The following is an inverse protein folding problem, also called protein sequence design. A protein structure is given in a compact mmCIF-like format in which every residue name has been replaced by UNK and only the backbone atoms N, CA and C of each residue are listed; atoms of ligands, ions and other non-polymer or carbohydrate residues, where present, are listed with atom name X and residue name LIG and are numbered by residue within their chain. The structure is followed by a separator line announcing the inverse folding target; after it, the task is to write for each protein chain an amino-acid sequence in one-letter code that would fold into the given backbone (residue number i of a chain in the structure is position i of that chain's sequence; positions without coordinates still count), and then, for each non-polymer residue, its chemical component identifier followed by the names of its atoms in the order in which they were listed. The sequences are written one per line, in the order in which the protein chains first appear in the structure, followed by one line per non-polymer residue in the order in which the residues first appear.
data_IF_777823305561
#
_entry.id   IF_777823305561
#
_cell.length_a   1.000
_cell.length_b   1.000
_cell.length_c   1.000
_cell.angle_alpha   90.00
_cell.angle_beta   90.00
_cell.angle_gamma   90.00
#
_symmetry.space_group_name_H-M   'P 1'
#
loop_
_entity.id
_entity.type
_entity.pdbx_description
1 polymer ?
#
# COMPACT_ATOMS: atom_id res chain seq x y z
N UNK A 1 52.58 -4.38 12.17
CA UNK A 1 51.43 -4.82 12.66
C UNK A 1 50.36 -3.61 12.59
N UNK A 2 49.79 -3.51 11.80
CA UNK A 2 48.28 -2.80 11.59
C UNK A 2 47.36 -3.70 11.16
N UNK A 3 46.00 -4.03 12.01
CA UNK A 3 45.25 -4.77 11.57
C UNK A 3 43.91 -3.12 11.16
N UNK A 4 43.67 -3.60 9.85
CA UNK A 4 42.42 -2.99 9.07
C UNK A 4 41.28 -3.72 9.95
N UNK A 5 40.70 -2.94 10.66
CA UNK A 5 39.43 -2.97 11.43
C UNK A 5 38.10 -2.91 10.07
N UNK A 6 37.46 -4.48 9.74
CA UNK A 6 36.27 -4.25 8.70
C UNK A 6 35.36 -3.51 8.75
N UNK A 7 34.64 -2.70 8.28
CA UNK A 7 33.50 -1.92 8.96
C UNK A 7 32.44 -2.58 8.11
N UNK A 8 31.67 -3.67 8.97
CA UNK A 8 30.49 -4.47 8.79
C UNK A 8 29.35 -2.83 8.75
N UNK A 9 28.85 -2.95 7.67
CA UNK A 9 27.57 -2.13 7.37
C UNK A 9 26.60 -2.99 7.65
N UNK A 10 26.35 -3.57 9.00
CA UNK A 10 24.86 -4.18 9.67
C UNK A 10 23.55 -3.21 9.17
N UNK A 11 23.36 -3.72 8.02
CA UNK A 11 21.93 -3.34 7.19
C UNK A 11 20.69 -4.34 8.40
N UNK A 12 20.59 -3.10 9.45
CA UNK A 12 19.01 -3.39 9.77
C UNK A 12 18.14 -3.75 8.78
N UNK A 13 17.38 -4.59 8.82
CA UNK A 13 16.38 -4.84 8.25
C UNK A 13 15.30 -4.70 9.47
N UNK A 14 14.87 -3.75 9.01
CA UNK A 14 13.51 -2.97 9.79
C UNK A 14 12.24 -4.14 9.59
N UNK A 15 12.20 -4.71 10.59
CA UNK A 15 11.11 -6.16 10.86
C UNK A 15 9.79 -5.00 10.64
N UNK A 16 9.23 -5.04 9.83
CA UNK A 16 7.99 -4.51 9.73
C UNK A 16 7.12 -4.42 10.24
N UNK A 17 6.29 -4.25 11.35
CA UNK A 17 5.10 -4.12 12.04
C UNK A 17 4.26 -5.07 11.49
N UNK A 18 3.37 -6.03 11.73
CA UNK A 18 2.96 -6.71 11.32
C UNK A 18 1.57 -6.12 10.77
N UNK A 19 1.01 -6.02 10.09
CA UNK A 19 -0.51 -5.29 9.82
C UNK A 19 -1.86 -6.37 10.20
N UNK A 20 -2.46 -5.54 10.28
CA UNK A 20 -3.93 -5.88 11.47
C UNK A 20 -5.18 -5.33 10.76
N UNK A 21 -5.99 -6.05 11.11
CA UNK A 21 -7.24 -5.32 10.69
C UNK A 21 -7.81 -5.23 9.19
N UNK A 22 -8.56 -4.46 8.72
CA UNK A 22 -8.79 -4.66 7.14
C UNK A 22 -7.71 -5.09 5.90
N UNK A 23 -6.44 -4.38 6.65
CA UNK A 23 -5.30 -4.63 5.76
C UNK A 23 -5.17 -6.29 5.50
N UNK A 24 -4.93 -6.85 6.89
CA UNK A 24 -4.88 -8.47 6.65
C UNK A 24 -5.46 -9.41 6.32
N UNK A 25 -6.89 -9.05 5.69
CA UNK A 25 -7.88 -9.84 5.30
C UNK A 25 -7.18 -9.96 3.91
N UNK A 26 -7.27 -10.89 3.39
CA UNK A 26 -7.09 -11.61 2.17
C UNK A 26 -7.89 -10.99 0.87
N UNK A 27 -7.23 -10.82 -0.36
CA UNK A 27 -7.75 -10.00 -1.55
C UNK A 27 -9.39 -11.11 -1.54
N UNK A 28 -9.16 -12.03 -1.98
CA UNK A 28 -10.16 -13.16 -2.14
C UNK A 28 -11.02 -12.58 -1.24
N UNK A 29 -11.45 -12.81 -0.08
CA UNK A 29 -12.39 -11.96 1.21
C UNK A 29 -13.07 -10.62 1.26
N UNK A 30 -11.79 -9.86 0.91
CA UNK A 30 -12.08 -8.41 0.51
C UNK A 30 -13.09 -8.45 -1.10
N UNK A 31 -12.72 -9.15 -1.85
CA UNK A 31 -13.66 -9.58 -3.67
C UNK A 31 -15.17 -10.07 -3.04
N UNK A 32 -15.20 -10.63 -2.01
CA UNK A 32 -16.51 -11.24 -1.31
C UNK A 32 -17.42 -10.29 -0.18
N UNK A 33 -16.38 -9.83 0.17
CA UNK A 33 -16.92 -8.79 1.95
C UNK A 33 -17.65 -7.53 0.02
N UNK A 34 -17.20 -6.92 -0.17
CA UNK A 34 -17.41 -5.75 -1.57
C UNK A 34 -18.94 -6.53 -2.31
N UNK A 35 -18.84 -7.59 -2.79
CA UNK A 35 -19.90 -8.23 -3.58
C UNK A 35 -21.30 -8.93 -2.24
N UNK A 36 -21.38 -8.95 -1.69
CA UNK A 36 -22.13 -8.86 -0.70
C UNK A 36 -22.39 -7.95 0.00
N UNK A 37 -21.58 -6.95 0.47
CA UNK A 37 -22.60 -5.64 0.91
C UNK A 37 -21.49 -4.36 0.05
N UNK A 38 -22.00 -3.60 -1.01
CA UNK A 38 -21.34 -2.59 -1.42
C UNK A 38 -20.96 -1.36 -0.96
N UNK A 39 -21.41 -1.08 0.45
CA UNK A 39 -21.19 -0.01 1.66
C UNK A 39 -19.17 0.06 1.79
N UNK A 40 -19.20 -1.42 2.18
CA UNK A 40 -17.43 -2.11 2.42
C UNK A 40 -16.87 -1.75 1.64
N UNK A 41 -16.74 -1.53 0.38
CA UNK A 41 -16.07 -1.22 -1.11
C UNK A 41 -15.36 0.44 -0.36
N UNK A 42 -16.23 1.40 0.44
CA UNK A 42 -15.73 2.78 1.37
C UNK A 42 -15.02 2.25 2.18
N UNK A 43 -15.36 1.51 3.43
CA UNK A 43 -14.65 1.24 4.26
C UNK A 43 -13.48 0.36 3.99
N UNK A 44 -13.07 -0.17 3.10
CA UNK A 44 -11.76 -0.94 2.53
C UNK A 44 -10.86 0.34 2.17
N UNK A 45 -11.71 1.40 1.17
CA UNK A 45 -10.78 1.99 0.30
C UNK A 45 -10.41 3.27 1.26
N UNK A 46 -11.43 3.95 2.46
CA UNK A 46 -10.60 4.98 3.43
C UNK A 46 -9.62 4.26 4.05
N UNK A 47 -9.66 2.70 4.65
CA UNK A 47 -8.69 1.85 5.43
C UNK A 47 -7.63 1.98 4.41
N UNK A 48 -7.85 1.90 3.00
CA UNK A 48 -6.40 2.27 1.96
C UNK A 48 -5.29 3.30 1.90
N UNK A 49 -6.15 4.65 1.80
CA UNK A 49 -5.81 5.60 2.17
C UNK A 49 -5.31 6.33 2.97
N UNK A 50 -5.67 5.94 4.62
CA UNK A 50 -4.63 5.86 5.44
C UNK A 50 -3.35 5.46 5.99
N UNK A 51 -3.90 3.95 5.17
CA UNK A 51 -2.29 3.11 5.11
C UNK A 51 -1.16 3.76 4.28
N UNK A 52 -2.02 4.31 2.93
CA UNK A 52 -0.97 5.06 1.80
C UNK A 52 -0.25 6.49 2.68
N UNK A 53 -0.87 6.94 3.25
CA UNK A 53 -0.66 8.11 4.12
C UNK A 53 0.43 7.72 5.37
N UNK A 54 0.11 6.81 5.83
CA UNK A 54 0.80 6.47 7.02
C UNK A 54 2.51 5.90 6.28
N UNK A 55 2.44 4.94 5.14
CA UNK A 55 3.60 4.81 4.00
C UNK A 55 4.25 6.35 4.11
N UNK A 56 3.86 7.42 3.54
CA UNK A 56 4.51 8.52 3.30
C UNK A 56 4.63 9.06 4.55
N UNK A 57 4.34 8.83 5.95
CA UNK A 57 4.60 9.47 6.85
C UNK A 57 6.07 9.29 7.56
N UNK A 58 5.99 7.61 6.94
CA UNK A 58 7.23 6.99 7.62
C UNK A 58 8.45 7.34 6.90
N UNK A 59 8.16 7.46 5.72
CA UNK A 59 9.35 7.94 4.80
C UNK A 59 10.30 8.95 5.35
N UNK A 60 11.69 9.49 4.79
CA UNK A 60 12.76 9.92 4.95
C UNK A 60 12.29 11.73 4.42
N UNK A 61 12.14 12.64 4.52
CA UNK A 61 11.77 13.69 3.87
C UNK A 61 12.32 14.26 2.45
N UNK A 62 11.80 14.38 1.80
CA UNK A 62 11.78 14.70 0.51
C UNK A 62 11.61 13.13 -0.52
N UNK A 63 11.02 12.33 0.19
CA UNK A 63 10.53 10.91 -0.57
C UNK A 63 9.18 10.71 -0.93
N UNK A 64 8.53 10.56 -1.62
CA UNK A 64 6.89 10.90 -1.82
C UNK A 64 6.37 12.07 -1.43
N UNK A 65 7.10 12.88 -1.43
CA UNK A 65 6.58 14.53 -0.86
C UNK A 65 5.76 15.35 -2.02
N UNK A 66 4.25 15.40 -1.19
CA UNK A 66 3.76 15.60 -2.29
C UNK A 66 3.03 14.93 -3.32
N UNK A 67 3.30 13.86 -3.36
CA UNK A 67 2.23 12.70 -3.93
C UNK A 67 0.66 13.00 -3.35
N UNK A 68 -0.03 13.29 -4.90
CA UNK A 68 -1.68 13.28 -4.63
C UNK A 68 -1.63 11.37 -4.61
N UNK A 69 -2.74 11.56 -3.21
CA UNK A 69 -3.71 9.96 -2.91
C UNK A 69 -5.24 10.17 -3.86
N UNK A 70 -4.95 11.39 -4.54
CA UNK A 70 -6.65 11.03 -5.12
C UNK A 70 -5.67 12.45 -5.94
N UNK A 71 -5.23 11.92 -7.38
CA UNK A 71 -5.23 12.76 -8.46
C UNK A 71 -6.57 12.56 -8.83
N UNK A 72 -6.55 13.87 -10.15
CA UNK A 72 -7.99 13.96 -10.73
C UNK A 72 -7.93 12.91 -12.02
N UNK A 73 -6.68 12.39 -12.52
CA UNK A 73 -6.37 11.38 -13.27
C UNK A 73 -6.68 10.10 -13.62
N UNK A 74 -6.32 9.87 -11.67
CA UNK A 74 -6.99 8.34 -11.31
C UNK A 74 -7.42 8.33 -9.34
N UNK A 75 -9.05 8.61 -9.88
CA UNK A 75 -9.46 8.97 -8.89
C UNK A 75 -9.81 7.86 -7.95
N UNK A 76 -10.55 8.28 -7.08
CA UNK A 76 -11.17 7.01 -5.75
C UNK A 76 -11.92 6.01 -6.10
N UNK A 77 -12.54 6.12 -7.48
CA UNK A 77 -13.49 5.27 -8.01
C UNK A 77 -12.44 4.30 -9.29
N UNK A 78 -11.40 4.80 -10.00
CA UNK A 78 -10.19 4.25 -10.25
C UNK A 78 -9.32 3.78 -9.41
N UNK A 79 -9.49 4.26 -8.18
CA UNK A 79 -8.30 3.10 -7.65
C UNK A 79 -9.03 2.03 -6.57
N UNK A 80 -10.50 2.41 -6.36
CA UNK A 80 -11.62 1.01 -6.01
C UNK A 80 -11.12 -0.08 -7.30
N UNK A 81 -11.49 0.30 -8.21
CA UNK A 81 -11.33 -0.59 -9.45
C UNK A 81 -9.84 -1.26 -9.63
N UNK A 82 -9.00 -0.71 -9.33
CA UNK A 82 -7.99 -1.27 -9.51
C UNK A 82 -7.70 -2.58 -8.30
N UNK A 83 -7.65 -1.83 -7.63
CA UNK A 83 -7.88 -2.92 -5.88
C UNK A 83 -8.78 -4.51 -6.41
N UNK A 84 -10.05 -3.81 -6.68
CA UNK A 84 -11.05 -5.24 -7.13
C UNK A 84 -10.79 -5.84 -8.18
N UNK A 85 -9.76 -5.23 -9.34
CA UNK A 85 -8.84 -6.15 -10.79
C UNK A 85 -7.88 -6.82 -10.16
N UNK A 86 -6.77 -6.05 -9.14
CA UNK A 86 -5.75 -6.41 -8.63
C UNK A 86 -5.94 -7.93 -7.73
N UNK A 87 -7.04 -7.68 -6.79
CA UNK A 87 -7.41 -8.63 -6.14
C UNK A 87 -7.86 -10.17 -6.90
N UNK A 88 -9.08 -9.99 -7.80
CA UNK A 88 -8.93 -10.45 -8.61
C UNK A 88 -8.41 -11.28 -9.07
N UNK A 89 -7.19 -11.11 -9.42
CA UNK A 89 -5.58 -12.10 -9.85
C UNK A 89 -5.22 -12.42 -9.11
N UNK A 90 -5.38 -12.20 -7.81
CA UNK A 90 -4.21 -12.37 -6.60
C UNK A 90 -4.98 -12.39 -5.46
N UNK A 91 -5.84 -13.76 -5.35
CA UNK A 91 -7.12 -14.13 -4.15
C UNK A 91 -6.24 -14.26 -3.05
N UNK A 92 -4.98 -14.68 -2.68
CA UNK A 92 -4.21 -14.95 -1.88
C UNK A 92 -3.45 -14.04 -0.86
N UNK A 93 -3.18 -12.98 -1.75
CA UNK A 93 -2.47 -12.04 -1.39
C UNK A 93 -3.13 -10.91 0.24
N UNK A 94 -2.89 -10.83 0.86
CA UNK A 94 -3.18 -9.71 2.02
C UNK A 94 -3.71 -8.49 1.49
N UNK A 95 -4.72 -7.78 1.86
CA UNK A 95 -5.06 -6.39 1.04
C UNK A 95 -4.59 -5.33 1.32
N UNK A 96 -3.70 -5.08 2.18
CA UNK A 96 -2.33 -4.73 2.34
C UNK A 96 -1.30 -4.61 0.84
N UNK A 97 -0.88 -5.92 0.65
CA UNK A 97 -0.12 -5.77 -0.60
C UNK A 97 -1.11 -5.56 -1.99
N UNK A 98 -1.92 -5.64 -2.33
CA UNK A 98 -2.65 -4.46 -3.10
C UNK A 98 -2.80 -3.43 -3.00
N UNK A 99 -2.70 -2.96 -1.87
CA UNK A 99 -2.68 -1.45 -1.35
C UNK A 99 -1.47 -0.86 -1.40
N UNK A 100 -0.72 -1.48 -1.41
CA UNK A 100 0.94 -1.32 -1.75
C UNK A 100 1.44 -1.28 -3.13
N UNK A 101 0.66 -1.90 -3.87
CA UNK A 101 0.33 -2.36 -5.48
C UNK A 101 -0.11 -1.05 -5.94
N UNK A 102 -1.48 -0.25 -5.57
CA UNK A 102 -2.01 0.80 -5.30
C UNK A 102 -1.04 2.08 -5.52
N UNK A 103 -0.41 1.86 -4.26
CA UNK A 103 0.59 3.01 -4.15
C UNK A 103 1.54 3.65 -5.00
N UNK A 104 2.25 2.05 -5.70
CA UNK A 104 3.15 2.10 -6.59
C UNK A 104 2.52 2.48 -7.66
N UNK A 105 1.58 2.42 -7.93
CA UNK A 105 1.01 3.15 -9.14
C UNK A 105 0.52 4.49 -9.51
N UNK A 106 -0.20 4.98 -8.20
CA UNK A 106 -0.14 6.65 -7.88
C UNK A 106 1.14 6.97 -7.75
N UNK A 107 2.30 6.81 -7.56
CA UNK A 107 3.84 7.15 -7.51
C UNK A 107 4.21 7.47 -8.88
N UNK A 108 3.34 6.63 -10.08
CA UNK A 108 3.82 6.67 -11.40
C UNK A 108 3.16 8.09 -12.55
N UNK A 109 1.78 8.02 -11.08
CA UNK A 109 0.80 9.27 -11.98
C UNK A 109 1.36 10.41 -11.72
N UNK A 110 2.07 10.87 -10.06
CA UNK A 110 2.83 12.28 -9.63
C UNK A 110 4.33 12.19 -10.30
N UNK A 111 4.45 11.99 -11.63
CA UNK A 111 5.60 11.78 -12.14
C UNK A 111 6.13 13.00 -13.10
N UNK A 112 4.53 13.48 -13.40
CA UNK A 112 3.95 14.13 -14.81
C UNK A 112 5.19 15.09 -14.78
#
# INVERSE_FOLDING_TARGET
MLATAGWQVLQAESQKAKIVGLGATTCQRFSDDVKANPVLRRDYLAWAQGFMSGIILSRPPGVDEGLDLAPVTFDLVGQLHFLEDHCAQNAALDFSDAVEALYKRLRKEGRT
#
